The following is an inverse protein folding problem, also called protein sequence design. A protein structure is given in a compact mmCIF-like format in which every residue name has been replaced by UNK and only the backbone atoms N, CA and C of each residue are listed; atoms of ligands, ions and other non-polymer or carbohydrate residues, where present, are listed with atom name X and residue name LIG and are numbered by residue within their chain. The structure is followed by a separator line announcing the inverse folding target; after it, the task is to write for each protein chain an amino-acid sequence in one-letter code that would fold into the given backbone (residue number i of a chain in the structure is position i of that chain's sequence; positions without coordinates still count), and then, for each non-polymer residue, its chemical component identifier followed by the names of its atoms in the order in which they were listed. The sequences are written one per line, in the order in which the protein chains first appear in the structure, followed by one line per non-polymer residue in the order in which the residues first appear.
data_IF_670523963298
#
_entry.id   IF_670523963298
#
_cell.length_a   1.000
_cell.length_b   1.000
_cell.length_c   1.000
_cell.angle_alpha   90.00
_cell.angle_beta   90.00
_cell.angle_gamma   90.00
#
_symmetry.space_group_name_H-M   'P 1'
#
loop_
_entity.id
_entity.type
_entity.pdbx_description
1 polymer ?
#
# COMPACT_ATOMS: atom_id res chain seq x y z
N UNK A 1 -51.36 72.64 -2.73
CA UNK A 1 -50.36 72.53 -2.14
C UNK A 1 -49.85 71.25 -1.35
N UNK A 2 -48.93 70.27 -1.80
CA UNK A 2 -48.84 68.57 -1.27
C UNK A 2 -48.00 68.85 0.18
N UNK A 3 -48.48 68.19 0.85
CA UNK A 3 -47.41 67.70 2.29
C UNK A 3 -47.48 66.46 2.57
N UNK A 4 -46.15 66.06 2.02
CA UNK A 4 -45.54 64.67 2.03
C UNK A 4 -46.09 64.05 3.71
N UNK A 5 -46.20 62.38 3.62
CA UNK A 5 -46.38 61.61 4.43
C UNK A 5 -45.06 60.41 4.30
N UNK A 6 -43.94 61.57 5.36
CA UNK A 6 -42.14 60.63 5.68
C UNK A 6 -42.55 59.64 6.45
N UNK A 7 -42.74 58.56 6.18
CA UNK A 7 -42.77 56.65 6.24
C UNK A 7 -41.51 57.25 6.82
N UNK A 8 -41.00 57.22 7.88
CA UNK A 8 -39.44 56.79 8.63
C UNK A 8 -39.47 55.73 8.63
N UNK A 9 -38.59 54.74 7.03
CA UNK A 9 -38.20 54.02 6.97
C UNK A 9 -36.77 53.66 8.21
N UNK A 10 -37.08 52.79 9.09
CA UNK A 10 -36.49 52.24 10.03
C UNK A 10 -35.50 51.99 8.65
N UNK A 11 -34.22 51.55 8.77
CA UNK A 11 -33.32 51.08 7.96
C UNK A 11 -33.35 49.91 7.86
N UNK A 12 -33.37 48.87 6.67
CA UNK A 12 -33.38 47.75 6.62
C UNK A 12 -32.36 47.03 7.46
N UNK A 13 -31.01 47.52 7.59
CA UNK A 13 -30.10 47.21 8.27
C UNK A 13 -30.38 47.15 10.34
N UNK A 14 -31.16 47.87 10.70
CA UNK A 14 -31.62 48.03 12.34
C UNK A 14 -33.03 47.10 12.52
N UNK A 15 -33.52 46.71 11.46
CA UNK A 15 -34.55 45.48 11.74
C UNK A 15 -33.89 44.07 11.27
N UNK A 16 -33.10 43.95 10.70
CA UNK A 16 -32.35 43.11 10.46
C UNK A 16 -31.29 42.66 11.75
N UNK A 17 -30.57 43.91 12.29
CA UNK A 17 -29.73 43.39 13.82
C UNK A 17 -30.75 43.37 14.95
N UNK A 18 -31.94 43.66 14.97
CA UNK A 18 -33.10 43.49 16.01
C UNK A 18 -33.57 42.03 15.85
N UNK A 19 -33.77 41.55 14.35
CA UNK A 19 -34.71 40.13 14.12
C UNK A 19 -33.30 39.06 14.75
N UNK A 20 -31.59 39.60 14.42
CA UNK A 20 -30.56 38.72 14.55
C UNK A 20 -30.53 38.70 15.69
N UNK A 21 -30.86 39.59 16.53
CA UNK A 21 -30.64 39.89 18.54
C UNK A 21 -31.81 38.96 19.23
N UNK A 22 -33.26 38.97 18.93
CA UNK A 22 -33.90 38.19 18.91
C UNK A 22 -33.94 36.82 18.52
N UNK A 23 -33.23 36.84 17.42
CA UNK A 23 -33.27 34.90 17.14
C UNK A 23 -32.17 34.50 17.99
N UNK A 24 -31.40 35.38 18.61
CA UNK A 24 -30.15 35.06 19.41
C UNK A 24 -30.38 34.60 20.68
N UNK A 25 -31.25 35.49 21.75
CA UNK A 25 -32.09 35.44 22.50
C UNK A 25 -32.79 34.12 22.98
N UNK A 26 -33.61 34.09 21.71
CA UNK A 26 -34.29 32.56 21.55
C UNK A 26 -33.63 31.37 21.47
N UNK A 27 -32.03 31.19 20.92
CA UNK A 27 -31.23 30.36 20.82
C UNK A 27 -30.82 30.15 22.26
N UNK A 28 -30.23 31.56 23.39
CA UNK A 28 -29.87 30.99 24.21
C UNK A 28 -30.90 30.34 25.07
N UNK A 29 -32.25 30.65 25.19
CA UNK A 29 -33.05 30.38 25.57
C UNK A 29 -33.32 28.97 25.96
N UNK A 30 -33.51 28.28 24.74
CA UNK A 30 -33.57 26.92 24.21
C UNK A 30 -32.32 26.19 24.47
N UNK A 31 -31.07 26.67 24.62
CA UNK A 31 -29.76 25.81 25.05
C UNK A 31 -29.69 25.87 26.61
N UNK A 32 -30.64 26.91 27.44
CA UNK A 32 -30.44 27.04 28.84
C UNK A 32 -31.00 25.98 29.19
N UNK A 33 -32.45 25.77 28.45
CA UNK A 33 -33.13 24.44 28.77
C UNK A 33 -32.92 23.30 28.20
N UNK A 34 -32.53 23.08 27.13
CA UNK A 34 -31.77 21.69 26.92
C UNK A 34 -30.43 21.18 27.85
N UNK A 35 -29.87 21.93 28.05
CA UNK A 35 -28.41 22.10 29.03
C UNK A 35 -28.93 21.57 30.17
N UNK A 36 -30.07 22.06 31.21
CA UNK A 36 -29.86 21.86 32.14
C UNK A 36 -31.30 20.89 32.26
N UNK A 37 -31.82 20.18 31.04
CA UNK A 37 -32.47 18.49 30.93
C UNK A 37 -31.70 18.28 31.18
N UNK A 38 -30.41 18.13 30.39
CA UNK A 38 -29.61 17.00 29.78
C UNK A 38 -28.74 16.51 31.50
N UNK A 39 -28.09 17.65 32.03
CA UNK A 39 -27.79 18.09 32.96
C UNK A 39 -28.30 17.03 34.43
N UNK A 40 -29.80 17.42 34.21
CA UNK A 40 -30.54 16.74 35.21
C UNK A 40 -30.76 14.95 34.53
N UNK A 41 -30.98 14.79 33.06
CA UNK A 41 -30.44 13.25 32.77
C UNK A 41 -29.11 12.37 33.13
N UNK A 42 -27.74 13.52 32.86
CA UNK A 42 -26.82 12.82 33.47
C UNK A 42 -26.15 12.72 34.84
N UNK A 43 -26.99 13.49 35.75
CA UNK A 43 -27.04 12.91 37.15
C UNK A 43 -27.87 12.32 37.53
N UNK A 44 -29.04 11.60 37.03
CA UNK A 44 -29.67 10.40 37.24
C UNK A 44 -29.06 9.33 36.48
N UNK A 45 -28.41 9.24 35.55
CA UNK A 45 -27.40 8.56 34.94
C UNK A 45 -26.40 8.28 35.93
N UNK A 46 -25.55 8.90 36.99
CA UNK A 46 -24.35 8.99 37.70
C UNK A 46 -24.99 8.36 38.69
N UNK A 47 -26.15 8.56 39.03
CA UNK A 47 -26.99 7.67 40.33
C UNK A 47 -26.67 5.88 40.03
N UNK A 48 -27.15 5.71 38.67
CA UNK A 48 -27.46 4.42 38.03
C UNK A 48 -25.94 3.76 38.10
N UNK A 49 -24.68 4.68 37.56
CA UNK A 49 -23.85 4.15 37.01
C UNK A 49 -23.11 4.11 38.83
N UNK A 50 -23.64 5.32 39.78
CA UNK A 50 -22.60 4.65 41.08
C UNK A 50 -23.30 3.23 41.61
N UNK A 51 -24.59 3.03 41.77
CA UNK A 51 -25.06 1.72 41.97
C UNK A 51 -24.61 0.28 41.44
N UNK A 52 -24.09 0.25 39.87
CA UNK A 52 -23.88 -0.23 38.82
C UNK A 52 -22.21 -0.37 39.03
N UNK A 53 -21.43 0.62 38.95
CA UNK A 53 -19.88 0.58 39.09
C UNK A 53 -19.29 0.76 40.24
N UNK A 54 -20.02 0.97 41.86
CA UNK A 54 -19.76 1.54 43.18
C UNK A 54 -19.01 3.15 42.70
N UNK A 55 -19.08 3.63 43.72
CA UNK A 55 -18.46 4.92 44.36
C UNK A 55 -16.95 5.21 43.82
N UNK A 56 -16.21 4.77 44.19
CA UNK A 56 -14.86 4.86 43.85
C UNK A 56 -14.65 5.22 41.83
N UNK A 57 -15.59 4.21 41.34
CA UNK A 57 -15.61 4.88 39.94
C UNK A 57 -16.43 5.58 39.39
N UNK A 58 -17.24 6.68 39.91
CA UNK A 58 -18.41 7.24 39.68
C UNK A 58 -17.99 8.98 40.37
N UNK A 59 -16.17 9.00 41.44
CA UNK A 59 -15.85 10.39 42.01
C UNK A 59 -15.55 11.26 40.67
N UNK A 60 -14.59 10.76 39.71
CA UNK A 60 -14.19 11.75 39.10
C UNK A 60 -15.21 11.90 37.99
N UNK A 61 -16.81 11.39 37.57
CA UNK A 61 -17.70 11.50 36.94
C UNK A 61 -18.82 12.46 37.33
N UNK A 62 -18.93 12.61 38.64
CA UNK A 62 -19.31 13.61 40.10
C UNK A 62 -18.75 14.87 39.81
N UNK A 63 -17.12 14.85 40.25
CA UNK A 63 -16.60 16.38 39.62
C UNK A 63 -17.22 16.78 38.71
N UNK A 64 -16.73 16.28 37.34
CA UNK A 64 -17.21 16.81 36.37
C UNK A 64 -18.36 17.23 36.20
N UNK A 65 -19.62 16.75 36.50
CA UNK A 65 -21.32 17.33 36.73
C UNK A 65 -21.35 18.64 37.64
N UNK A 66 -20.12 18.33 38.42
CA UNK A 66 -20.07 19.81 39.77
C UNK A 66 -19.94 20.80 38.31
N UNK A 67 -18.60 20.72 38.12
CA UNK A 67 -18.02 21.80 36.98
C UNK A 67 -19.36 22.14 35.88
N UNK A 68 -19.71 21.07 35.40
CA UNK A 68 -20.82 21.93 34.43
C UNK A 68 -21.89 22.32 35.03
N UNK A 69 -22.30 21.66 36.34
CA UNK A 69 -23.64 22.45 37.15
C UNK A 69 -22.90 24.25 37.51
N UNK A 70 -21.94 24.79 37.34
CA UNK A 70 -21.44 25.56 37.62
C UNK A 70 -21.77 27.14 36.43
N UNK A 71 -21.17 25.97 35.83
CA UNK A 71 -20.72 26.85 34.32
C UNK A 71 -22.66 26.94 33.84
N UNK A 72 -23.33 26.24 33.92
CA UNK A 72 -24.85 26.48 34.14
C UNK A 72 -25.24 27.44 34.47
N UNK A 73 -24.57 27.60 36.00
CA UNK A 73 -25.14 28.25 36.82
C UNK A 73 -25.03 29.72 36.28
N UNK A 74 -23.71 29.87 35.90
CA UNK A 74 -22.89 30.92 35.62
C UNK A 74 -24.10 31.61 33.98
N UNK A 75 -24.04 30.34 33.24
CA UNK A 75 -24.98 31.00 31.81
C UNK A 75 -26.33 31.58 32.40
N UNK A 76 -27.02 31.24 33.15
CA UNK A 76 -28.33 31.54 33.42
C UNK A 76 -28.07 32.71 34.62
N UNK A 77 -27.12 33.19 35.29
CA UNK A 77 -26.94 34.60 35.52
C UNK A 77 -26.52 35.56 34.20
N UNK A 78 -25.85 35.46 33.44
CA UNK A 78 -25.57 36.29 32.15
C UNK A 78 -27.15 36.34 31.49
N UNK A 79 -27.92 35.13 31.32
CA UNK A 79 -29.20 35.79 31.02
C UNK A 79 -30.38 36.29 31.66
N UNK A 80 -30.32 36.06 33.22
CA UNK A 80 -31.43 37.12 33.74
C UNK A 80 -30.42 38.23 33.53
N UNK A 81 -29.10 39.01 33.45
CA UNK A 81 -28.72 40.06 33.20
C UNK A 81 -28.91 40.52 32.17
N UNK A 82 -29.39 40.13 31.08
CA UNK A 82 -30.05 40.93 29.78
C UNK A 82 -31.56 40.73 30.02
N UNK A 83 -32.28 40.57 31.21
CA UNK A 83 -33.36 40.42 31.30
C UNK A 83 -33.84 41.67 32.28
N UNK A 84 -32.75 42.18 32.87
CA UNK A 84 -33.01 43.42 34.02
C UNK A 84 -33.45 44.64 33.24
N UNK A 85 -33.88 45.22 34.35
CA UNK A 85 -34.24 46.48 34.00
C UNK A 85 -33.65 47.22 33.01
N UNK A 86 -32.21 47.37 33.77
CA UNK A 86 -31.26 48.08 32.36
C UNK A 86 -30.21 47.18 31.95
N UNK A 87 -30.33 46.69 31.09
CA UNK A 87 -29.39 45.71 30.82
C UNK A 87 -28.28 46.01 29.87
N UNK A 88 -28.11 47.18 30.01
CA UNK A 88 -26.79 47.84 29.34
C UNK A 88 -26.88 48.24 27.66
N UNK A 89 -25.91 48.57 26.86
CA UNK A 89 -25.82 48.32 25.45
C UNK A 89 -26.24 47.18 24.73
N UNK A 90 -26.95 47.13 23.48
CA UNK A 90 -27.12 46.35 22.54
C UNK A 90 -26.25 45.34 21.94
N UNK A 91 -24.29 45.55 22.10
CA UNK A 91 -23.65 44.87 21.91
C UNK A 91 -22.84 44.08 23.42
N UNK A 92 -23.26 44.91 24.63
CA UNK A 92 -23.22 43.69 25.74
C UNK A 92 -24.32 43.34 25.77
N UNK A 93 -25.78 43.07 25.35
CA UNK A 93 -26.46 42.32 25.89
C UNK A 93 -25.95 41.25 24.32
N UNK A 94 -25.85 41.34 23.24
CA UNK A 94 -25.10 40.50 22.45
C UNK A 94 -24.39 39.62 22.98
N UNK A 95 -23.50 40.09 23.57
CA UNK A 95 -22.26 39.31 23.64
C UNK A 95 -22.24 38.45 24.68
N UNK A 96 -23.13 38.98 25.59
CA UNK A 96 -23.62 38.08 27.26
C UNK A 96 -24.67 36.63 26.43
N UNK A 97 -25.11 37.09 25.41
CA UNK A 97 -26.16 36.11 24.59
C UNK A 97 -25.59 34.96 24.45
N UNK A 98 -24.14 35.49 23.44
CA UNK A 98 -23.09 34.64 22.93
C UNK A 98 -22.53 33.53 24.13
N UNK A 99 -21.97 34.43 25.00
CA UNK A 99 -21.16 33.28 25.93
C UNK A 99 -22.33 33.03 26.45
N UNK A 100 -23.21 32.93 26.94
CA UNK A 100 -24.60 31.76 27.46
C UNK A 100 -24.74 30.79 26.22
N UNK A 101 -25.00 30.56 24.89
CA UNK A 101 -24.48 30.09 24.11
C UNK A 101 -23.66 29.14 23.79
N UNK A 102 -22.04 29.71 24.26
CA UNK A 102 -20.67 29.03 24.39
C UNK A 102 -20.74 28.46 26.08
N UNK A 103 -21.52 28.93 26.72
CA UNK A 103 -21.04 28.26 28.18
C UNK A 103 -22.22 26.93 27.99
N UNK A 104 -23.57 27.00 27.40
CA UNK A 104 -24.35 25.49 27.01
C UNK A 104 -23.57 24.53 26.41
N UNK A 105 -23.10 25.11 24.85
CA UNK A 105 -22.28 24.40 23.93
C UNK A 105 -21.32 23.46 24.24
N UNK A 106 -20.75 24.14 26.02
CA UNK A 106 -19.45 23.68 26.49
C UNK A 106 -19.76 22.87 27.35
N UNK A 107 -20.85 22.81 28.21
CA UNK A 107 -21.69 21.94 29.22
C UNK A 107 -22.13 20.75 28.14
N UNK A 108 -23.20 20.77 27.17
CA UNK A 108 -23.25 20.21 26.45
C UNK A 108 -22.59 18.83 26.13
N UNK A 109 -21.55 19.28 25.15
CA UNK A 109 -19.91 18.45 24.97
C UNK A 109 -19.36 17.95 26.10
N UNK A 110 -19.36 18.52 27.06
CA UNK A 110 -18.71 17.46 28.74
C UNK A 110 -19.64 16.54 28.78
N UNK A 111 -21.02 16.88 28.74
CA UNK A 111 -21.98 15.62 29.37
C UNK A 111 -22.09 14.83 28.82
N UNK A 112 -22.26 14.76 27.03
CA UNK A 112 -21.92 14.09 26.32
C UNK A 112 -20.69 13.06 26.00
N UNK A 113 -19.81 13.45 26.62
CA UNK A 113 -18.47 12.91 26.56
C UNK A 113 -18.68 11.70 27.60
N UNK A 114 -19.16 12.50 28.88
CA UNK A 114 -19.38 11.21 30.24
C UNK A 114 -20.06 10.67 30.20
N UNK A 115 -21.53 10.66 29.75
CA UNK A 115 -22.46 9.86 29.12
C UNK A 115 -22.40 8.71 28.60
N UNK A 116 -21.13 8.83 27.35
CA UNK A 116 -20.81 7.90 26.11
C UNK A 116 -19.99 7.20 27.32
N UNK A 117 -19.11 7.63 28.13
CA UNK A 117 -18.16 7.00 28.70
C UNK A 117 -18.46 6.09 30.12
N UNK A 118 -19.40 6.34 30.72
CA UNK A 118 -20.32 5.99 31.51
C UNK A 118 -20.83 4.87 31.12
N UNK A 119 -21.55 4.93 29.80
CA UNK A 119 -22.36 3.70 29.48
C UNK A 119 -21.72 3.01 28.90
N UNK A 120 -20.16 3.07 28.44
CA UNK A 120 -19.31 1.82 27.96
C UNK A 120 -18.76 0.95 29.24
N UNK A 121 -18.98 1.81 30.71
CA UNK A 121 -18.10 1.25 31.16
C UNK A 121 -19.36 0.66 31.86
N UNK A 122 -20.60 0.93 32.25
CA UNK A 122 -21.62 -0.39 32.27
C UNK A 122 -21.89 -1.23 31.44
N UNK A 123 -21.43 -0.99 30.17
CA UNK A 123 -21.77 -2.08 29.03
C UNK A 123 -20.59 -3.36 29.48
N UNK A 124 -19.77 -2.66 29.79
CA UNK A 124 -18.59 -3.59 30.49
C UNK A 124 -18.76 -4.50 31.55
N UNK A 125 -19.27 -4.02 32.53
CA UNK A 125 -19.42 -4.15 33.80
C UNK A 125 -20.24 -5.71 33.55
N UNK A 126 -21.23 -4.87 32.76
CA UNK A 126 -22.29 -5.65 32.17
C UNK A 126 -21.94 -7.50 32.24
N UNK A 127 -21.35 -7.19 31.41
CA UNK A 127 -20.86 -8.41 29.95
C UNK A 127 -19.61 -9.32 30.93
N UNK A 128 -18.82 -8.82 31.58
CA UNK A 128 -17.94 -8.84 32.54
C UNK A 128 -18.39 -10.26 33.17
N UNK A 129 -19.31 -10.66 33.56
CA UNK A 129 -19.49 -12.32 34.54
C UNK A 129 -19.27 -13.64 33.58
N UNK A 130 -20.45 -13.00 32.03
CA UNK A 130 -20.30 -13.95 31.27
C UNK A 130 -19.06 -14.51 30.29
N UNK A 131 -18.37 -12.88 29.69
CA UNK A 131 -17.09 -13.34 29.42
C UNK A 131 -16.22 -14.32 30.51
N UNK A 132 -16.05 -14.15 31.83
CA UNK A 132 -15.43 -14.81 32.76
C UNK A 132 -16.18 -16.23 32.99
N UNK A 133 -17.18 -16.56 33.15
CA UNK A 133 -17.62 -17.97 32.82
C UNK A 133 -17.34 -18.65 31.47
N UNK A 134 -17.34 -17.77 30.03
CA UNK A 134 -16.79 -18.29 28.97
C UNK A 134 -15.24 -18.49 29.14
N UNK A 135 -14.59 -17.51 29.33
CA UNK A 135 -13.09 -18.16 29.85
C UNK A 135 -12.60 -19.21 30.75
N UNK A 136 -12.85 -19.47 31.30
CA UNK A 136 -13.42 -20.83 32.26
C UNK A 136 -14.08 -21.73 31.64
N UNK A 137 -14.85 -22.00 31.06
CA UNK A 137 -14.99 -22.79 30.45
C UNK A 137 -14.38 -23.54 28.78
N UNK A 138 -13.69 -22.26 28.51
CA UNK A 138 -12.89 -22.55 27.02
C UNK A 138 -11.35 -22.93 28.02
N UNK A 139 -10.81 -22.21 29.06
CA UNK A 139 -9.81 -23.08 29.55
C UNK A 139 -10.12 -24.44 30.30
N UNK A 140 -11.08 -25.07 30.71
CA UNK A 140 -12.05 -26.53 30.68
C UNK A 140 -11.69 -27.35 29.72
N UNK A 141 -12.11 -26.82 28.85
CA UNK A 141 -11.91 -27.38 27.18
C UNK A 141 -10.75 -27.93 26.19
N UNK A 142 -10.23 -26.92 26.21
CA UNK A 142 -8.74 -27.41 25.95
C UNK A 142 -8.11 -27.67 27.00
N UNK A 143 -7.67 -27.35 28.03
CA UNK A 143 -7.37 -28.43 29.34
C UNK A 143 -7.75 -30.47 29.16
N UNK A 144 -8.54 -30.66 28.72
CA UNK A 144 -9.19 -31.70 28.10
C UNK A 144 -8.40 -32.19 26.72
N UNK A 145 -7.86 -31.19 26.06
CA UNK A 145 -7.55 -31.73 24.88
C UNK A 145 -5.72 -31.83 24.72
N UNK A 146 -4.92 -31.57 26.03
CA UNK A 146 -3.65 -31.66 25.88
C UNK A 146 -2.97 -33.01 26.24
N UNK A 147 -3.40 -34.14 27.01
CA UNK A 147 -3.17 -35.38 27.06
C UNK A 147 -3.51 -35.49 25.24
N UNK A 148 -4.29 -35.57 24.54
CA UNK A 148 -4.97 -35.80 23.28
C UNK A 148 -3.32 -35.16 22.18
N UNK A 149 -3.38 -34.13 22.31
CA UNK A 149 -2.09 -33.34 21.90
C UNK A 149 -0.77 -34.40 22.30
N UNK A 150 -0.59 -34.36 23.05
CA UNK A 150 0.70 -35.05 23.90
C UNK A 150 0.93 -36.53 23.10
N UNK A 151 -0.41 -37.32 22.82
CA UNK A 151 -0.51 -38.49 22.33
C UNK A 151 -0.27 -38.37 20.98
N UNK A 152 -0.29 -37.24 19.89
CA UNK A 152 -0.33 -37.01 18.77
C UNK A 152 0.81 -36.75 18.53
N UNK A 153 1.81 -36.08 19.21
CA UNK A 153 2.92 -35.76 19.07
C UNK A 153 4.05 -37.05 19.10
N UNK A 154 3.54 -37.49 20.23
CA UNK A 154 3.82 -39.38 20.17
C UNK A 154 3.68 -40.08 19.34
N UNK A 155 2.44 -40.25 18.61
CA UNK A 155 2.41 -40.69 17.39
C UNK A 155 3.44 -40.57 16.13
N UNK A 156 3.19 -38.93 15.98
CA UNK A 156 4.13 -38.30 14.80
C UNK A 156 5.32 -38.90 14.68
N UNK A 157 6.22 -38.71 16.09
CA UNK A 157 6.96 -39.22 16.26
C UNK A 157 7.47 -40.32 15.92
N UNK A 158 6.73 -41.32 15.94
CA UNK A 158 7.41 -42.47 14.96
C UNK A 158 7.41 -42.30 13.65
N UNK A 159 6.57 -41.68 12.79
CA UNK A 159 6.66 -41.23 11.59
C UNK A 159 7.61 -40.34 10.47
N UNK A 160 8.00 -39.41 11.61
CA UNK A 160 8.48 -38.08 11.63
C UNK A 160 9.96 -37.86 12.04
N UNK A 161 10.71 -37.07 11.53
CA UNK A 161 11.70 -36.47 12.13
C UNK A 161 11.62 -35.30 13.20
N UNK A 162 12.79 -35.95 14.49
CA UNK A 162 12.63 -34.70 15.21
C UNK A 162 12.25 -33.43 14.58
N UNK A 163 13.22 -33.13 13.81
CA UNK A 163 13.46 -31.46 13.25
C UNK A 163 12.06 -31.65 12.80
N UNK A 164 11.30 -32.28 12.05
CA UNK A 164 9.94 -31.63 11.77
C UNK A 164 9.04 -31.38 12.81
N UNK A 165 9.32 -31.99 13.97
CA UNK A 165 8.38 -31.99 15.33
C UNK A 165 8.87 -30.49 15.89
N UNK A 166 10.11 -30.30 15.68
CA UNK A 166 10.48 -29.39 16.67
C UNK A 166 9.74 -28.23 17.11
N UNK A 167 8.62 -27.22 15.66
CA UNK A 167 7.99 -26.23 15.91
C UNK A 167 6.66 -26.64 16.51
N UNK A 168 6.51 -28.14 17.07
CA UNK A 168 5.12 -28.02 18.05
C UNK A 168 5.21 -29.19 19.03
N UNK A 169 6.18 -29.57 19.43
CA UNK A 169 6.72 -30.36 19.92
C UNK A 169 7.04 -30.12 21.73
N UNK A 170 6.54 -28.21 22.34
CA UNK A 170 6.52 -27.62 23.06
C UNK A 170 4.98 -27.23 22.82
N UNK A 171 4.39 -27.32 21.95
CA UNK A 171 2.94 -27.18 22.11
C UNK A 171 1.98 -27.40 23.28
N UNK A 172 2.05 -28.31 23.43
CA UNK A 172 1.35 -28.88 24.79
C UNK A 172 1.59 -28.58 25.94
N UNK A 173 2.97 -28.23 26.33
CA UNK A 173 3.39 -27.75 27.59
C UNK A 173 3.09 -26.38 27.69
N UNK A 174 3.48 -25.69 26.74
CA UNK A 174 3.39 -23.98 26.76
C UNK A 174 1.99 -23.96 26.52
N UNK A 175 1.08 -24.39 25.75
CA UNK A 175 -0.65 -24.24 26.18
C UNK A 175 -0.74 -24.79 27.68
N UNK A 176 -0.44 -25.57 28.37
CA UNK A 176 -0.84 -25.81 29.84
C UNK A 176 -0.19 -24.60 30.48
N UNK A 177 0.98 -23.81 30.30
CA UNK A 177 1.04 -22.77 31.22
C UNK A 177 0.25 -21.90 31.00
N UNK A 178 -0.06 -21.18 29.61
CA UNK A 178 -0.69 -20.46 29.44
C UNK A 178 -2.15 -20.20 29.78
N UNK A 179 -2.62 -21.77 30.14
CA UNK A 179 -4.66 -22.13 30.66
C UNK A 179 -4.06 -21.69 31.89
N UNK A 180 -2.56 -22.43 32.86
CA UNK A 180 -2.56 -22.20 34.63
C UNK A 180 -2.74 -20.52 34.43
N UNK A 181 -1.62 -19.70 33.45
CA UNK A 181 -1.57 -18.31 33.70
C UNK A 181 -3.42 -17.73 33.34
N UNK A 182 -3.72 -18.12 32.67
CA UNK A 182 -5.33 -17.44 32.12
C UNK A 182 -6.34 -17.73 33.35
N UNK A 183 -6.52 -18.91 34.06
CA UNK A 183 -6.92 -19.74 35.12
C UNK A 183 -6.58 -18.90 36.42
N UNK A 184 -5.23 -18.44 36.71
CA UNK A 184 -5.07 -17.16 37.34
C UNK A 184 -5.88 -15.90 37.11
N UNK A 185 -5.85 -15.80 36.20
CA UNK A 185 -5.83 -14.15 35.85
C UNK A 185 -7.53 -14.16 36.17
N UNK A 186 -8.03 -14.75 35.58
CA UNK A 186 -9.49 -15.16 35.78
C UNK A 186 -9.94 -14.73 37.33
N UNK A 187 -8.96 -15.48 38.18
CA UNK A 187 -9.30 -15.68 39.45
C UNK A 187 -8.96 -14.15 40.32
N UNK A 188 -7.65 -13.52 39.90
CA UNK A 188 -7.42 -12.25 40.14
C UNK A 188 -8.68 -10.99 39.30
N UNK A 189 -8.98 -11.30 38.50
CA UNK A 189 -10.54 -10.43 37.57
C UNK A 189 -11.38 -10.40 38.74
N UNK A 190 -12.04 -11.63 38.99
CA UNK A 190 -13.03 -11.76 39.77
C UNK A 190 -13.14 -10.81 41.78
N UNK A 191 -12.03 -11.58 42.41
CA UNK A 191 -11.41 -10.62 43.22
C UNK A 191 -11.70 -9.05 42.78
N UNK A 192 -10.90 -8.61 42.19
CA UNK A 192 -10.91 -7.02 41.80
C UNK A 192 -12.28 -6.53 42.08
N UNK A 193 -13.35 -7.43 40.99
CA UNK A 193 -14.69 -6.86 40.37
C UNK A 193 -14.90 -6.88 41.71
N UNK A 194 -15.09 -7.76 42.90
CA UNK A 194 -15.72 -7.87 44.07
C UNK A 194 -15.59 -6.61 45.13
N UNK A 195 -13.92 -6.19 45.08
CA UNK A 195 -13.14 -5.15 45.20
C UNK A 195 -13.45 -4.00 45.05
N UNK A 196 -14.84 -3.81 44.01
CA UNK A 196 -15.02 -2.52 43.63
C UNK A 196 -13.59 -2.18 42.12
N UNK A 197 -12.70 -2.46 42.02
CA UNK A 197 -11.50 -2.30 41.46
C UNK A 197 -12.17 -2.49 39.95
N UNK A 198 -13.04 -2.38 39.04
CA UNK A 198 -13.43 -2.92 37.72
C UNK A 198 -12.42 -2.84 37.01
N UNK A 199 -11.60 -1.98 36.51
CA UNK A 199 -10.77 -1.41 35.52
C UNK A 199 -9.49 -2.68 35.20
N UNK A 200 -9.28 -2.55 36.83
CA UNK A 200 -7.52 -3.40 36.84
C UNK A 200 -8.24 -4.85 36.70
N UNK A 201 -9.72 -5.16 37.11
CA UNK A 201 -10.26 -6.68 36.43
C UNK A 201 -10.15 -6.61 35.06
N UNK A 202 -11.05 -5.77 34.47
CA UNK A 202 -10.62 -5.82 33.00
C UNK A 202 -9.63 -5.96 32.12
N UNK A 203 -8.13 -5.72 32.42
CA UNK A 203 -6.99 -5.71 32.21
C UNK A 203 -6.68 -6.99 32.27
N UNK A 204 -7.50 -7.75 33.32
CA UNK A 204 -6.45 -9.02 33.91
C UNK A 204 -7.39 -10.19 33.43
N UNK A 205 -8.79 -9.98 32.69
CA UNK A 205 -9.70 -10.75 32.23
C UNK A 205 -9.14 -10.90 30.55
N UNK A 206 -9.11 -9.29 30.07
CA UNK A 206 -8.13 -9.92 28.44
C UNK A 206 -7.09 -10.10 28.59
N UNK A 207 -6.11 -9.98 29.46
CA UNK A 207 -4.77 -10.95 29.26
C UNK A 207 -5.02 -12.53 29.69
N UNK A 208 -6.51 -13.18 30.41
CA UNK A 208 -6.69 -14.02 30.50
C UNK A 208 -7.05 -14.93 29.28
N UNK A 209 -8.20 -14.35 28.49
CA UNK A 209 -8.63 -14.29 27.13
C UNK A 209 -7.84 -14.67 26.12
N UNK A 210 -6.38 -13.82 26.20
CA UNK A 210 -5.39 -13.51 24.88
C UNK A 210 -4.67 -14.86 25.29
N UNK A 211 -4.62 -15.03 26.95
CA UNK A 211 -3.65 -16.78 27.20
C UNK A 211 -4.60 -17.64 26.49
N UNK A 212 -6.20 -17.88 26.88
CA UNK A 212 -7.28 -18.74 26.22
C UNK A 212 -6.85 -19.15 24.39
N UNK A 213 -7.23 -18.07 23.73
CA UNK A 213 -6.66 -18.26 22.37
C UNK A 213 -5.27 -18.76 22.13
N UNK A 214 -4.42 -17.92 22.66
CA UNK A 214 -3.23 -18.28 22.17
C UNK A 214 -2.55 -20.17 22.67
N UNK A 215 -2.90 -20.04 23.34
CA UNK A 215 -3.56 -21.94 23.88
C UNK A 215 -3.76 -22.40 22.98
N UNK A 216 -5.26 -22.16 22.43
CA UNK A 216 -5.89 -22.70 21.20
C UNK A 216 -5.34 -22.92 20.22
N UNK A 217 -4.69 -21.93 19.68
CA UNK A 217 -3.91 -21.66 18.90
C UNK A 217 -2.62 -22.75 18.38
N UNK A 218 -1.94 -23.14 19.67
CA UNK A 218 -1.18 -23.78 19.73
C UNK A 218 -1.37 -25.57 19.87
N UNK A 219 -2.45 -25.82 20.10
CA UNK A 219 -3.06 -27.40 19.97
C UNK A 219 -3.77 -27.41 18.96
N UNK A 220 -4.64 -26.30 18.32
CA UNK A 220 -4.80 -26.30 16.70
C UNK A 220 -3.69 -26.94 16.27
N UNK A 221 -2.23 -26.08 16.06
CA UNK A 221 -0.85 -26.43 15.32
C UNK A 221 -0.81 -28.27 15.22
N UNK A 222 -1.12 -29.00 16.49
CA UNK A 222 -0.47 -29.77 17.10
C UNK A 222 -1.91 -30.90 15.84
N UNK A 223 -2.53 -30.37 15.93
CA UNK A 223 -3.97 -31.58 15.49
C UNK A 223 -3.59 -30.84 13.72
N UNK A 224 -3.49 -29.89 13.02
CA UNK A 224 -3.35 -29.84 11.74
C UNK A 224 -1.86 -30.16 11.07
N UNK A 225 -0.99 -30.67 12.01
CA UNK A 225 0.27 -30.95 11.42
C UNK A 225 0.27 -32.22 10.27
N UNK A 226 -0.24 -33.01 10.92
CA UNK A 226 -0.25 -34.40 10.12
C UNK A 226 -0.77 -34.02 8.63
N UNK A 227 -1.66 -33.44 8.43
CA UNK A 227 -2.07 -33.22 7.25
C UNK A 227 -1.61 -32.16 6.62
N UNK A 228 -0.92 -31.25 7.54
CA UNK A 228 0.29 -30.44 6.62
C UNK A 228 1.75 -30.73 6.18
N UNK A 229 1.73 -32.08 7.03
CA UNK A 229 3.11 -32.86 6.31
C UNK A 229 2.85 -33.69 5.35
N UNK A 230 1.43 -34.52 5.73
CA UNK A 230 1.02 -34.94 3.99
C UNK A 230 0.99 -34.58 2.86
N UNK A 231 0.38 -33.24 2.70
CA UNK A 231 0.40 -32.02 1.89
C UNK A 231 1.98 -32.08 1.57
N UNK A 232 3.03 -31.99 2.39
CA UNK A 232 4.44 -31.44 1.97
C UNK A 232 4.83 -32.94 1.79
N UNK A 233 4.71 -34.23 1.81
CA UNK A 233 5.11 -35.22 0.77
C UNK A 233 4.66 -35.27 -0.33
N UNK A 234 2.73 -35.04 -0.67
CA UNK A 234 2.49 -34.99 -1.84
C UNK A 234 3.61 -34.09 -2.81
N UNK A 235 3.42 -33.12 -2.28
CA UNK A 235 4.35 -31.66 -2.81
C UNK A 235 5.69 -31.99 -2.99
N UNK A 236 6.42 -32.74 -2.42
CA UNK A 236 8.14 -32.72 -2.41
C UNK A 236 8.21 -33.98 -3.71
N UNK A 237 7.43 -34.46 -3.36
CA UNK A 237 7.27 -36.00 -4.74
C UNK A 237 7.22 -35.60 -6.10
N UNK A 238 6.39 -34.63 -6.26
CA UNK A 238 5.56 -33.67 -7.57
C UNK A 238 7.09 -32.72 -7.52
N UNK A 239 7.47 -31.86 -6.99
CA UNK A 239 8.72 -31.22 -7.31
C UNK A 239 9.75 -31.53 -7.46
N UNK A 240 10.23 -33.20 -7.12
CA UNK A 240 11.44 -33.74 -7.11
C UNK A 240 11.46 -34.36 -8.50
N UNK A 241 10.44 -34.75 -9.41
CA UNK A 241 10.10 -34.96 -10.31
C UNK A 241 10.33 -33.82 -11.41
N UNK A 242 9.51 -32.67 -10.97
CA UNK A 242 9.98 -31.50 -12.01
C UNK A 242 11.19 -31.11 -12.18
N UNK A 243 11.82 -30.98 -10.89
CA UNK A 243 13.65 -30.91 -11.39
C UNK A 243 14.59 -31.49 -11.60
N UNK A 244 14.15 -32.98 -11.06
CA UNK A 244 14.75 -34.12 -12.07
C UNK A 244 14.37 -33.63 -13.90
N UNK A 245 13.39 -33.61 -14.13
CA UNK A 245 13.09 -32.71 -15.77
C UNK A 245 13.86 -31.89 -16.12
N UNK A 246 13.96 -30.86 -15.48
CA UNK A 246 14.66 -29.63 -15.58
C UNK A 246 15.98 -30.05 -15.20
N UNK A 247 17.04 -30.50 -14.42
CA UNK A 247 18.08 -30.94 -14.66
C UNK A 247 18.42 -31.36 -15.80
N UNK A 248 17.58 -32.96 -16.13
CA UNK A 248 17.95 -33.47 -17.71
C UNK A 248 17.69 -32.54 -18.69
N UNK A 249 16.90 -31.33 -18.75
CA UNK A 249 16.78 -31.00 -19.80
C UNK A 249 17.94 -29.74 -19.67
N UNK A 250 18.72 -29.24 -18.80
CA UNK A 250 19.54 -28.24 -18.78
C UNK A 250 21.22 -28.69 -19.15
N UNK A 251 21.02 -30.39 -19.19
CA UNK A 251 22.53 -31.40 -19.58
C UNK A 251 23.11 -30.68 -20.87
N UNK A 252 22.33 -29.99 -21.72
CA UNK A 252 23.11 -29.13 -23.42
C UNK A 252 23.31 -27.59 -23.34
N UNK A 253 22.79 -26.88 -21.91
CA UNK A 253 22.84 -26.33 -22.38
C UNK A 253 24.21 -24.97 -21.98
N UNK A 254 24.34 -23.80 -22.91
CA UNK A 254 25.74 -23.01 -22.70
C UNK A 254 25.82 -22.75 -21.06
N UNK A 255 26.48 -22.92 -20.03
CA UNK A 255 26.64 -22.56 -18.69
C UNK A 255 27.39 -21.06 -18.00
N UNK A 256 26.67 -20.40 -17.58
CA UNK A 256 27.54 -19.72 -16.62
C UNK A 256 27.99 -20.06 -15.29
N UNK A 257 29.36 -19.71 -14.63
CA UNK A 257 29.83 -19.91 -13.09
C UNK A 257 28.51 -20.78 -12.42
N UNK A 258 27.30 -19.17 -11.99
CA UNK A 258 26.56 -19.55 -10.85
C UNK A 258 25.64 -20.26 -11.38
N UNK A 259 25.56 -20.61 -13.07
CA UNK A 259 24.23 -21.70 -13.20
C UNK A 259 24.68 -23.25 -12.75
N UNK A 260 25.98 -22.96 -12.94
CA UNK A 260 26.53 -24.59 -12.71
C UNK A 260 26.29 -24.57 -11.40
N UNK A 261 26.74 -23.54 -9.96
CA UNK A 261 26.61 -24.30 -8.72
C UNK A 261 25.11 -24.11 -8.55
N UNK A 262 23.92 -23.51 -9.01
CA UNK A 262 23.11 -23.67 -8.70
C UNK A 262 22.11 -25.07 -9.24
N UNK A 263 23.05 -25.63 -10.34
CA UNK A 263 22.56 -26.92 -10.48
C UNK A 263 23.07 -27.96 -9.83
N UNK A 264 24.58 -27.64 -9.21
CA UNK A 264 25.14 -28.77 -8.29
C UNK A 264 24.09 -28.52 -6.75
N UNK A 265 24.05 -27.52 -6.54
CA UNK A 265 22.96 -27.28 -5.33
C UNK A 265 21.33 -28.10 -5.47
N UNK A 266 20.72 -28.14 -6.55
CA UNK A 266 19.87 -28.75 -6.55
C UNK A 266 20.05 -30.05 -6.82
N UNK A 267 20.94 -30.67 -7.39
CA UNK A 267 21.44 -31.76 -7.69
C UNK A 267 21.70 -32.53 -6.02
N UNK A 268 22.44 -31.45 -5.13
CA UNK A 268 22.39 -32.22 -3.72
C UNK A 268 21.68 -31.84 -2.66
N UNK A 269 20.10 -31.21 -3.29
CA UNK A 269 18.97 -31.03 -2.61
C UNK A 269 18.11 -32.69 -3.08
N UNK A 270 17.94 -32.87 -4.27
CA UNK A 270 17.65 -33.73 -4.50
C UNK A 270 18.66 -35.04 -4.21
N UNK A 271 19.65 -35.32 -3.78
CA UNK A 271 20.22 -36.32 -3.36
C UNK A 271 20.11 -36.47 -1.70
N UNK A 272 20.20 -35.29 -0.89
CA UNK A 272 19.77 -35.45 0.18
C UNK A 272 17.98 -35.96 0.45
N UNK A 273 17.23 -36.24 -0.32
CA UNK A 273 15.84 -37.01 0.12
C UNK A 273 15.79 -38.32 0.25
N UNK A 274 15.41 -38.32 1.36
CA UNK A 274 15.28 -39.91 2.25
C UNK A 274 14.77 -40.73 1.20
N UNK A 275 15.02 -42.05 1.28
CA UNK A 275 14.69 -43.47 0.93
C UNK A 275 13.37 -43.70 1.64
N UNK A 276 12.16 -44.26 1.06
CA UNK A 276 10.46 -44.42 2.39
C UNK A 276 11.19 -45.29 2.70
N UNK A 277 10.21 -45.05 3.43
CA UNK A 277 10.41 -45.62 5.08
C UNK A 277 11.26 -45.52 6.43
N UNK A 278 12.08 -43.83 5.60
CA UNK A 278 12.85 -43.46 7.04
C UNK A 278 12.09 -41.72 7.49
N UNK A 279 12.42 -41.82 8.78
CA UNK A 279 11.81 -40.81 9.44
C UNK A 279 11.88 -39.53 8.73
N UNK A 280 11.20 -38.98 8.07
CA UNK A 280 11.35 -37.88 7.31
C UNK A 280 11.38 -36.18 8.00
N UNK A 281 12.03 -35.31 7.72
CA UNK A 281 11.17 -34.13 7.55
C UNK A 281 10.88 -33.17 6.06
N UNK A 282 9.60 -33.86 5.86
CA UNK A 282 9.46 -33.39 4.71
C UNK A 282 9.09 -31.62 4.11
N UNK A 283 8.68 -31.39 4.95
CA UNK A 283 8.83 -29.62 5.33
C UNK A 283 10.53 -28.79 5.05
N UNK A 284 11.25 -29.25 5.67
CA UNK A 284 12.58 -28.65 5.56
C UNK A 284 13.27 -29.70 4.40
N UNK A 285 12.95 -30.51 3.72
CA UNK A 285 13.15 -30.65 2.40
C UNK A 285 12.24 -30.01 1.70
N UNK A 286 11.08 -29.82 1.86
CA UNK A 286 10.40 -29.02 0.48
C UNK A 286 10.90 -27.52 0.34
N UNK A 287 11.16 -27.19 1.40
CA UNK A 287 11.57 -25.66 1.35
C UNK A 287 13.24 -25.61 1.01
N UNK A 288 14.06 -26.74 0.92
CA UNK A 288 15.39 -26.62 0.58
C UNK A 288 15.10 -26.95 -0.82
N UNK A 289 14.15 -28.11 -1.71
CA UNK A 289 14.49 -28.03 -2.93
C UNK A 289 13.97 -26.81 -3.56
N UNK A 290 12.91 -26.28 -2.51
CA UNK A 290 12.12 -25.00 -3.49
C UNK A 290 12.97 -23.59 -3.75
N UNK A 291 14.13 -23.85 -2.35
CA UNK A 291 15.15 -22.43 -2.35
C UNK A 291 16.13 -23.16 -3.66
N UNK A 292 16.30 -24.07 -3.48
CA UNK A 292 17.66 -24.44 -5.08
C UNK A 292 16.87 -24.19 -6.28
N UNK A 293 15.79 -24.67 -6.74
CA UNK A 293 14.95 -24.22 -7.53
C UNK A 293 14.98 -22.44 -7.78
N UNK A 294 14.65 -22.13 -7.16
CA UNK A 294 14.67 -20.49 -7.00
C UNK A 294 15.81 -19.98 -7.13
N UNK A 295 16.70 -20.76 -7.03
CA UNK A 295 18.18 -19.97 -7.09
C UNK A 295 19.02 -20.27 -8.74
N UNK A 296 18.38 -21.85 -9.52
CA UNK A 296 18.54 -21.84 -10.55
C UNK A 296 17.91 -21.40 -11.68
N UNK A 297 16.99 -21.12 -11.19
CA UNK A 297 15.89 -19.84 -12.43
C UNK A 297 16.32 -18.51 -12.13
N UNK A 298 16.71 -18.15 -10.93
CA UNK A 298 17.36 -16.63 -11.39
C UNK A 298 19.01 -16.69 -12.10
N UNK A 299 19.92 -18.03 -11.57
CA UNK A 299 20.71 -18.00 -12.48
C UNK A 299 20.84 -18.26 -14.01
N UNK A 300 19.75 -19.04 -14.49
CA UNK A 300 19.51 -19.05 -15.64
C UNK A 300 18.62 -18.22 -15.93
N UNK A 301 17.68 -17.03 -15.91
CA UNK A 301 17.43 -15.57 -16.15
C UNK A 301 17.87 -14.76 -16.42
N UNK A 302 19.57 -14.71 -15.31
CA UNK A 302 20.75 -13.51 -15.47
C UNK A 302 21.32 -14.24 -16.44
N UNK A 303 21.45 -15.40 -16.76
CA UNK A 303 22.62 -15.99 -18.42
C UNK A 303 21.72 -15.61 -19.51
N UNK A 304 21.02 -15.54 -19.76
CA UNK A 304 19.53 -15.41 -20.52
C UNK A 304 19.63 -13.98 -20.86
N UNK A 305 19.31 -12.66 -19.49
CA UNK A 305 19.78 -11.55 -19.97
C UNK A 305 21.33 -11.38 -20.16
N UNK A 306 22.17 -11.88 -19.93
CA UNK A 306 23.74 -11.57 -20.88
C UNK A 306 23.26 -11.56 -22.05
N UNK A 307 23.18 -13.21 -22.48
CA UNK A 307 22.65 -13.83 -23.72
C UNK A 307 22.02 -12.41 -25.09
N UNK A 308 20.94 -11.52 -24.13
CA UNK A 308 20.29 -10.92 -24.94
C UNK A 308 21.17 -9.61 -25.23
N UNK A 309 21.42 -9.21 -23.93
CA UNK A 309 22.34 -8.29 -23.91
C UNK A 309 23.75 -8.05 -25.13
N UNK A 310 24.56 -9.19 -25.13
CA UNK A 310 25.54 -9.44 -25.97
C UNK A 310 25.12 -10.02 -27.21
N UNK A 311 24.30 -9.80 -27.78
CA UNK A 311 23.51 -9.96 -29.25
C UNK A 311 23.29 -8.57 -29.55
N UNK A 312 24.03 -8.59 -30.98
CA UNK A 312 24.02 -7.53 -31.68
C UNK A 312 22.70 -7.04 -31.95
N UNK A 313 22.01 -6.00 -32.58
CA UNK A 313 20.65 -6.25 -32.81
C UNK A 313 20.96 -6.18 -34.20
N UNK A 314 19.82 -7.08 -34.61
CA UNK A 314 19.67 -7.39 -36.08
C UNK A 314 19.14 -6.44 -37.03
N UNK A 315 19.83 -6.39 -38.03
CA UNK A 315 19.71 -5.42 -38.95
C UNK A 315 19.25 -5.69 -39.26
N UNK A 316 17.33 -5.49 -39.75
CA UNK A 316 15.88 -6.27 -40.43
C UNK A 316 16.32 -5.49 -41.38
N UNK A 317 15.51 -6.16 -42.66
CA UNK A 317 15.74 -6.30 -43.74
C UNK A 317 15.10 -4.26 -44.25
N UNK A 318 14.24 -4.08 -43.06
CA UNK A 318 13.13 -3.02 -42.90
C UNK A 318 14.08 -1.72 -43.34
N UNK A 319 15.03 -1.91 -42.51
CA UNK A 319 16.55 -0.90 -42.06
C UNK A 319 16.87 -0.25 -43.37
N UNK A 320 17.43 -1.75 -43.64
CA UNK A 320 18.49 -1.71 -45.17
C UNK A 320 17.85 -1.21 -46.45
N UNK A 321 16.16 -0.68 -46.70
CA UNK A 321 15.09 -0.38 -47.76
C UNK A 321 15.14 1.30 -47.37
N UNK A 322 14.96 1.45 -45.87
CA UNK A 322 14.96 2.68 -45.17
C UNK A 322 16.41 3.68 -45.15
N UNK A 323 17.58 2.91 -45.31
CA UNK A 323 18.61 3.48 -45.26
C UNK A 323 18.75 3.82 -46.93
N UNK A 324 18.56 3.07 -47.50
CA UNK A 324 18.37 3.26 -49.47
C UNK A 324 18.04 4.54 -49.65
N UNK A 325 16.36 4.41 -49.26
CA UNK A 325 15.94 5.59 -49.51
C UNK A 325 15.75 7.05 -48.95
N UNK A 326 16.71 7.02 -47.90
CA UNK A 326 17.13 8.12 -47.51
C UNK A 326 18.24 8.69 -47.91
N UNK A 327 19.10 7.76 -48.68
CA UNK A 327 19.93 8.43 -49.41
C UNK A 327 19.36 8.98 -50.64
N UNK A 328 18.80 8.53 -51.43
CA UNK A 328 17.73 8.54 -52.77
C UNK A 328 17.29 9.83 -52.45
N UNK A 329 16.60 9.91 -51.58
CA UNK A 329 15.95 11.31 -51.36
C UNK A 329 17.13 12.64 -51.13
N UNK A 330 18.39 12.60 -50.56
CA UNK A 330 19.47 13.51 -50.47
C UNK A 330 19.81 13.86 -51.19
N UNK A 331 20.39 12.50 -52.45
CA UNK A 331 21.24 12.87 -53.55
C UNK A 331 19.85 13.28 -54.58
N UNK A 332 18.67 13.51 -54.75
CA UNK A 332 17.79 14.17 -55.50
C UNK A 332 17.37 15.23 -55.05
N UNK A 333 17.47 15.77 -53.91
CA UNK A 333 17.68 17.36 -53.49
C UNK A 333 18.67 18.10 -53.60
N UNK A 334 19.96 17.02 -53.57
CA UNK A 334 21.24 17.96 -53.71
C UNK A 334 21.02 17.74 -55.31
N UNK A 335 20.93 17.06 -56.29
CA UNK A 335 20.68 17.03 -57.40
C UNK A 335 20.24 18.69 -58.05
N UNK A 336 18.54 18.72 -57.71
CA UNK A 336 17.80 19.38 -57.45
C UNK A 336 18.41 20.69 -57.87
N UNK A 337 19.04 21.52 -56.31
CA UNK A 337 19.78 21.97 -55.75
C UNK A 337 21.05 22.80 -56.93
N UNK A 338 21.92 21.85 -57.21
CA UNK A 338 22.64 21.83 -58.11
C UNK A 338 22.17 21.92 -59.65
N UNK A 339 21.17 21.68 -59.86
CA UNK A 339 21.02 21.99 -61.74
C UNK A 339 20.41 23.10 -61.62
N UNK A 340 19.50 23.86 -60.44
CA UNK A 340 18.31 24.96 -60.79
C UNK A 340 19.60 26.21 -60.59
N UNK A 341 20.63 25.78 -60.67
CA UNK A 341 21.72 27.16 -60.58
C UNK A 341 23.04 26.77 -61.29
N UNK A 342 22.75 26.47 -62.59
CA UNK A 342 24.36 26.44 -63.26
C UNK A 342 24.74 27.89 -63.03
N UNK A 343 25.83 27.38 -63.30
CA UNK A 343 27.26 28.74 -63.15
C UNK A 343 27.69 29.33 -62.01
N UNK A 344 26.62 28.92 -60.56
CA UNK A 344 26.64 29.62 -59.61
C UNK A 344 27.39 28.46 -58.11
N UNK A 345 27.57 27.21 -59.06
CA UNK A 345 28.08 26.38 -57.77
C UNK A 345 29.80 25.65 -57.65
N UNK A 346 30.12 25.84 -56.42
CA UNK A 346 31.62 25.51 -56.70
C UNK A 346 31.70 24.31 -57.48
N UNK A 347 33.13 23.90 -57.37
CA UNK A 347 33.84 22.89 -57.85
C UNK A 347 33.44 22.09 -56.26
N UNK A 348 33.84 22.00 -55.08
CA UNK A 348 33.71 20.95 -54.00
C UNK A 348 32.60 20.36 -53.98
N UNK A 349 31.16 21.43 -54.31
CA UNK A 349 29.76 20.67 -54.10
C UNK A 349 30.07 19.93 -54.68
N UNK A 350 30.36 20.40 -56.24
CA UNK A 350 29.80 18.77 -57.86
C UNK A 350 31.16 17.65 -57.18
N UNK A 351 32.44 18.00 -56.70
CA UNK A 351 32.79 16.38 -56.24
C UNK A 351 32.30 15.63 -55.39
N UNK A 352 31.66 16.41 -54.02
CA UNK A 352 30.97 15.42 -53.15
C UNK A 352 29.62 14.92 -53.75
N UNK A 353 28.85 15.85 -54.63
CA UNK A 353 27.80 15.19 -55.47
C UNK A 353 28.22 14.02 -55.87
N UNK A 354 29.42 14.03 -56.91
CA UNK A 354 29.93 13.21 -58.23
C UNK A 354 30.04 11.77 -57.28
N UNK A 355 31.28 12.06 -55.58
CA UNK A 355 31.39 11.09 -55.08
C UNK A 355 30.23 10.34 -54.55
N UNK A 356 29.27 10.88 -54.16
CA UNK A 356 27.80 10.61 -53.35
C UNK A 356 26.97 9.66 -54.42
N UNK A 357 26.84 10.20 -55.83
CA UNK A 357 26.49 9.40 -56.69
C UNK A 357 27.14 7.90 -57.14
N UNK A 358 28.47 8.26 -57.36
CA UNK A 358 29.83 6.99 -57.20
C UNK A 358 29.15 5.97 -56.32
N UNK A 359 28.96 6.31 -54.89
CA UNK A 359 29.14 5.42 -53.68
C UNK A 359 27.29 5.08 -54.04
N UNK A 360 26.43 5.15 -54.93
CA UNK A 360 24.88 4.80 -55.22
C UNK A 360 24.91 4.12 -56.18
N UNK A 361 26.30 4.68 -56.88
CA UNK A 361 25.75 3.23 -58.36
C UNK A 361 26.67 2.00 -57.49
N UNK A 362 27.78 2.06 -56.97
CA UNK A 362 28.79 1.12 -56.18
C UNK A 362 27.30 0.76 -55.62
N UNK A 363 26.37 1.18 -54.32
CA UNK A 363 25.16 0.36 -53.84
C UNK A 363 24.14 -0.23 -54.98
N UNK A 364 24.06 0.28 -55.85
CA UNK A 364 23.32 -0.38 -56.72
C UNK A 364 23.96 -1.87 -57.16
N UNK A 365 25.05 -1.98 -57.39
CA UNK A 365 26.01 -3.05 -58.00
C UNK A 365 26.02 -3.90 -56.98
N UNK A 366 26.18 -3.31 -55.02
CA UNK A 366 26.36 -4.41 -54.35
C UNK A 366 24.35 -5.05 -54.27
N UNK A 367 23.65 -4.33 -54.15
CA UNK A 367 22.69 -4.89 -54.30
C UNK A 367 22.21 -5.62 -55.20
N UNK A 368 22.80 -5.93 -56.35
CA UNK A 368 22.31 -6.56 -57.68
C UNK A 368 21.43 -5.90 -58.92
N UNK A 369 21.34 -5.90 -59.59
CA UNK A 369 20.95 -5.07 -60.81
C UNK A 369 19.50 -5.82 -61.15
N UNK A 370 19.15 -6.78 -61.02
CA UNK A 370 18.04 -7.62 -61.15
C UNK A 370 16.52 -6.76 -60.37
N UNK A 371 15.82 -6.00 -61.04
CA UNK A 371 14.42 -5.60 -60.56
C UNK A 371 13.22 -5.62 -60.01
N UNK A 372 13.86 -7.59 -59.09
CA UNK A 372 12.71 -8.20 -58.70
C UNK A 372 12.86 -8.97 -57.38
N UNK A 373 14.67 -9.17 -56.94
CA UNK A 373 14.30 -9.44 -55.54
C UNK A 373 16.09 -9.10 -55.29
N UNK A 374 15.86 -8.19 -53.77
CA UNK A 374 17.04 -7.69 -53.38
C UNK A 374 17.08 -9.58 -52.53
N UNK A 375 18.42 -9.79 -52.68
CA UNK A 375 18.40 -11.20 -52.45
C UNK A 375 20.06 -10.42 -51.28
N UNK A 376 19.64 -10.05 -50.28
CA UNK A 376 19.84 -9.59 -48.91
C UNK A 376 20.21 -10.78 -48.16
N UNK A 377 21.04 -11.89 -48.15
CA UNK A 377 20.94 -13.12 -47.75
C UNK A 377 21.75 -13.54 -46.37
N UNK A 378 23.04 -12.23 -45.81
CA UNK A 378 23.78 -12.41 -44.56
C UNK A 378 23.12 -10.97 -43.92
N UNK A 379 24.28 -11.18 -42.59
CA UNK A 379 24.07 -10.13 -41.92
C UNK A 379 25.55 -9.42 -42.26
N UNK A 380 26.46 -9.52 -42.65
CA UNK A 380 27.81 -8.58 -43.04
C UNK A 380 27.28 -7.74 -44.48
N UNK A 381 26.50 -8.66 -45.23
CA UNK A 381 25.70 -7.96 -46.53
C UNK A 381 24.99 -6.61 -46.07
N UNK A 382 23.96 -6.81 -45.02
CA UNK A 382 22.92 -5.89 -44.41
C UNK A 382 23.95 -4.46 -44.13
N UNK A 383 24.71 -5.05 -42.85
CA UNK A 383 25.77 -3.67 -42.18
C UNK A 383 26.53 -3.21 -42.90
N UNK A 384 27.40 -3.91 -44.09
CA UNK A 384 27.42 -2.81 -45.35
C UNK A 384 26.55 -2.15 -46.51
N UNK A 385 25.60 -2.53 -46.07
CA UNK A 385 24.69 -1.61 -47.45
C UNK A 385 24.17 -0.69 -46.35
N UNK A 386 23.95 -0.57 -45.26
CA UNK A 386 23.61 0.57 -44.52
C UNK A 386 24.56 1.57 -44.14
N UNK A 387 26.35 0.78 -44.06
CA UNK A 387 27.08 1.93 -43.92
C UNK A 387 27.02 2.43 -45.63
N UNK A 388 27.17 2.12 -46.56
CA UNK A 388 27.24 2.70 -47.86
C UNK A 388 26.14 3.73 -48.43
N UNK A 389 24.92 3.35 -47.48
CA UNK A 389 23.60 4.20 -48.14
C UNK A 389 23.98 5.17 -47.24
N UNK A 390 24.47 5.10 -45.84
CA UNK A 390 24.54 6.54 -44.92
C UNK A 390 25.87 7.23 -45.63
N UNK A 391 26.65 6.14 -45.90
CA UNK A 391 28.33 7.07 -47.14
C UNK A 391 27.08 7.97 -47.90
N UNK A 392 26.65 7.34 -48.84
CA UNK A 392 26.06 8.51 -49.78
C UNK A 392 25.18 9.65 -49.16
N UNK A 393 24.35 9.63 -48.26
CA UNK A 393 23.40 10.29 -47.98
C UNK A 393 24.47 11.45 -47.03
N UNK A 394 25.46 11.05 -46.74
CA UNK A 394 26.19 12.13 -45.93
C UNK A 394 26.74 13.20 -46.87
N UNK A 395 27.48 12.57 -48.03
CA UNK A 395 28.08 13.22 -48.84
C UNK A 395 27.14 14.25 -49.86
N UNK A 396 25.38 13.92 -50.03
CA UNK A 396 24.70 14.44 -50.75
C UNK A 396 24.14 15.55 -49.90
N UNK A 397 24.04 15.15 -48.50
CA UNK A 397 24.00 17.35 -47.42
C UNK A 397 24.72 17.51 -47.25
N UNK A 398 26.54 16.94 -47.31
CA UNK A 398 27.22 17.71 -47.41
C UNK A 398 27.58 18.49 -48.92
N UNK A 399 27.23 18.62 -50.59
CA UNK A 399 26.86 18.93 -51.84
C UNK A 399 25.80 19.84 -51.37
N UNK A 400 25.15 19.56 -51.03
CA UNK A 400 23.90 20.57 -50.62
C UNK A 400 23.77 21.38 -49.45
N UNK A 401 24.65 21.67 -48.15
CA UNK A 401 24.99 22.70 -47.94
C UNK A 401 25.93 23.57 -48.82
N UNK A 402 27.22 22.83 -49.24
CA UNK A 402 27.78 23.64 -49.97
C UNK A 402 27.22 24.88 -50.99
N UNK A 403 26.83 24.03 -51.94
CA UNK A 403 25.54 24.27 -53.15
C UNK A 403 24.96 25.80 -52.45
N UNK A 404 24.53 25.66 -51.44
CA UNK A 404 23.45 26.45 -50.59
C UNK A 404 24.25 28.17 -50.00
N UNK A 405 25.67 27.90 -49.66
CA UNK A 405 26.37 28.82 -49.26
C UNK A 405 26.49 29.52 -50.57
N UNK A 406 27.17 28.48 -51.95
CA UNK A 406 27.57 29.02 -52.64
C UNK A 406 26.54 29.99 -53.84
N UNK A 407 25.21 29.32 -53.72
CA UNK A 407 23.82 30.17 -54.02
C UNK A 407 23.64 31.51 -53.17
N UNK A 408 24.15 31.43 -51.85
CA UNK A 408 24.15 32.88 -51.23
C UNK A 408 25.35 33.68 -51.40
N UNK A 409 26.34 33.02 -51.77
CA UNK A 409 27.38 34.35 -52.08
C UNK A 409 27.58 34.85 -53.15
N UNK A 410 26.96 33.67 -54.88
CA UNK A 410 26.00 34.12 -55.88
C UNK A 410 25.64 35.53 -56.08
N UNK A 411 23.92 35.51 -54.85
CA UNK A 411 22.91 36.27 -54.43
C UNK A 411 24.00 37.69 -54.12
N UNK A 412 24.55 37.42 -52.90
CA UNK A 412 25.01 38.85 -52.19
C UNK A 412 25.84 39.23 -53.27
N UNK A 413 26.90 39.07 -54.21
CA UNK A 413 27.35 39.69 -55.07
C UNK A 413 26.59 40.32 -56.14
N UNK A 414 25.75 39.48 -56.62
CA UNK A 414 24.14 40.10 -57.78
C UNK A 414 24.06 40.85 -56.91
N UNK A 415 23.31 41.29 -55.45
CA UNK A 415 22.97 42.41 -55.09
C UNK A 415 24.12 44.02 -54.57
N UNK A 416 24.97 43.45 -54.51
CA UNK A 416 26.53 44.22 -54.10
C UNK A 416 26.73 45.19 -55.15
N UNK A 417 26.42 44.87 -56.34
CA UNK A 417 26.98 45.31 -57.85
C UNK A 417 25.28 45.76 -58.76
#
# INVERSE_FOLDING_TARGET
MAGFWARRRRGAPELQVHDADAGLATRAGSALVAADDHLRAAADELGFAEAELGFDATVQPAGVLAVARRQLTEAFRQNRLNHDASPGSAEEVRSRYLRVVDLCDAVERVLDEQAADLAERMSRARRAPDLIAGVRADILRLRARIPYARTTIDRLGARYARSALSGIESNPADAAQLLAFAEHGVGVAERRREAGRRDHADVALEASARSVRRAATLLDAVETFEVEALRAEATLASLADECRRELAAAVGAPRSPAAADAIAELQAALAALPAAGVNTDPLAHLVRLRAARIALDRALAATRERATRDQPPIPHVVHVRHAVRDADRRLDVARDAVAGHPGCIGAEALARLAESERIRVDLGHYLGSAETTVVVTDFDHRAQVIAMARRAASLASESLALARQDIGAFRAQRLGA
#
